data_IF_501625810500
#
_entry.id   IF_501625810500
#
_cell.length_a   1.000
_cell.length_b   1.000
_cell.length_c   1.000
_cell.angle_alpha   90.00
_cell.angle_beta   90.00
_cell.angle_gamma   90.00
#
_symmetry.space_group_name_H-M   'P 1'
#
loop_
_entity.id
_entity.type
_entity.pdbx_description
1 polymer ?
#
# COMPACT_ATOMS: atom_id res chain seq x y z
N UNK A 1 -65.05 -18.31 -44.92
CA UNK A 1 -64.43 -17.61 -43.89
C UNK A 1 -62.96 -17.73 -44.86
N UNK A 2 -62.63 -17.02 -45.76
CA UNK A 2 -61.34 -17.04 -46.32
C UNK A 2 -60.59 -16.21 -46.57
N UNK A 3 -59.33 -16.40 -45.17
CA UNK A 3 -58.14 -15.20 -45.06
C UNK A 3 -57.94 -14.78 -45.98
N UNK A 4 -56.89 -14.11 -46.20
CA UNK A 4 -56.56 -12.90 -47.48
C UNK A 4 -55.30 -13.46 -47.73
N UNK A 5 -54.87 -14.02 -49.17
CA UNK A 5 -53.47 -14.14 -49.68
C UNK A 5 -52.19 -13.61 -49.41
N UNK A 6 -52.79 -12.32 -49.02
CA UNK A 6 -51.44 -11.60 -48.90
C UNK A 6 -51.18 -11.29 -47.29
N UNK A 7 -52.03 -11.65 -46.45
CA UNK A 7 -51.30 -11.36 -45.09
C UNK A 7 -50.51 -13.09 -44.51
N UNK A 8 -50.70 -13.65 -45.69
CA UNK A 8 -49.80 -14.85 -45.13
C UNK A 8 -48.47 -14.32 -45.47
N UNK A 9 -48.41 -14.18 -46.48
CA UNK A 9 -46.65 -14.05 -47.34
C UNK A 9 -46.16 -12.63 -46.18
N UNK A 10 -46.72 -11.98 -45.34
CA UNK A 10 -45.87 -10.96 -44.50
C UNK A 10 -45.46 -11.54 -43.05
N UNK A 11 -46.46 -12.00 -42.93
CA UNK A 11 -46.18 -13.16 -41.38
C UNK A 11 -45.04 -13.66 -41.64
N UNK A 12 -45.23 -14.66 -42.99
CA UNK A 12 -44.24 -15.12 -43.32
C UNK A 12 -42.71 -14.80 -43.53
N UNK A 13 -42.51 -13.82 -44.05
CA UNK A 13 -41.55 -12.75 -43.93
C UNK A 13 -41.13 -12.14 -42.09
N UNK A 14 -42.02 -11.76 -41.80
CA UNK A 14 -41.52 -11.37 -40.79
C UNK A 14 -41.21 -12.36 -39.39
N UNK A 15 -41.40 -13.69 -39.72
CA UNK A 15 -41.29 -14.60 -38.80
C UNK A 15 -40.02 -15.11 -39.05
N UNK A 16 -39.24 -14.49 -40.44
CA UNK A 16 -37.69 -15.48 -40.85
C UNK A 16 -37.08 -14.22 -40.34
N UNK A 17 -37.40 -12.83 -40.98
CA UNK A 17 -36.33 -11.64 -39.67
C UNK A 17 -36.50 -11.76 -38.20
N UNK A 18 -37.44 -12.36 -37.46
CA UNK A 18 -37.08 -12.76 -35.85
C UNK A 18 -36.45 -13.80 -35.85
N UNK A 19 -36.37 -14.97 -36.47
CA UNK A 19 -35.49 -16.48 -36.52
C UNK A 19 -34.12 -15.85 -36.43
N UNK A 20 -33.82 -14.96 -37.98
CA UNK A 20 -32.26 -14.61 -38.54
C UNK A 20 -32.03 -13.52 -37.40
N UNK A 21 -32.60 -13.01 -36.68
CA UNK A 21 -32.49 -12.26 -34.96
C UNK A 21 -31.76 -12.49 -34.57
N UNK A 22 -32.62 -13.89 -33.67
CA UNK A 22 -31.89 -14.72 -32.79
C UNK A 22 -30.73 -15.17 -33.03
N UNK A 23 -30.47 -15.96 -34.80
CA UNK A 23 -29.21 -16.34 -34.69
C UNK A 23 -27.71 -15.39 -34.98
N UNK A 24 -28.32 -13.71 -35.28
CA UNK A 24 -27.10 -12.88 -34.94
C UNK A 24 -26.92 -13.14 -33.64
N UNK A 25 -25.46 -13.33 -32.92
CA UNK A 25 -24.96 -12.33 -32.06
C UNK A 25 -25.01 -12.60 -30.40
N UNK A 26 -25.62 -12.83 -29.64
CA UNK A 26 -24.92 -13.21 -28.47
C UNK A 26 -24.17 -14.79 -28.57
N UNK A 27 -23.22 -14.82 -29.45
CA UNK A 27 -22.35 -15.89 -29.29
C UNK A 27 -21.40 -15.82 -27.51
N UNK A 28 -22.34 -15.81 -26.99
CA UNK A 28 -21.31 -16.08 -25.30
C UNK A 28 -20.74 -17.50 -26.17
N UNK A 29 -19.05 -17.60 -26.28
CA UNK A 29 -17.86 -18.92 -25.87
C UNK A 29 -17.73 -18.91 -24.94
N UNK A 30 -18.63 -19.68 -24.39
CA UNK A 30 -18.51 -20.77 -22.81
C UNK A 30 -17.23 -21.38 -22.73
N UNK A 31 -15.93 -20.92 -22.90
CA UNK A 31 -14.47 -21.85 -22.11
C UNK A 31 -14.78 -21.68 -20.55
N UNK A 32 -14.63 -23.35 -20.33
CA UNK A 32 -14.55 -23.34 -18.90
C UNK A 32 -12.85 -23.32 -18.50
N UNK A 33 -12.89 -22.06 -17.56
CA UNK A 33 -10.91 -22.26 -16.88
C UNK A 33 -11.63 -22.99 -15.44
N UNK A 34 -10.59 -23.36 -14.83
CA UNK A 34 -10.59 -23.90 -13.90
C UNK A 34 -9.38 -23.40 -13.20
N UNK A 35 -9.40 -22.31 -11.99
CA UNK A 35 -8.65 -21.60 -11.00
C UNK A 35 -8.61 -22.70 -9.48
N UNK A 36 -7.11 -23.21 -9.37
CA UNK A 36 -6.61 -23.80 -7.80
C UNK A 36 -6.06 -22.73 -7.34
N UNK A 37 -6.26 -22.82 -6.15
CA UNK A 37 -5.94 -21.67 -5.13
C UNK A 37 -5.38 -22.54 -3.84
N UNK A 38 -4.10 -22.60 -3.93
CA UNK A 38 -3.40 -23.21 -2.20
C UNK A 38 -2.50 -21.85 -1.96
N UNK A 39 -3.06 -21.21 -1.35
CA UNK A 39 -2.27 -20.43 -0.55
C UNK A 39 -1.16 -21.42 0.86
N UNK A 40 -0.70 -20.20 0.91
CA UNK A 40 0.76 -20.74 1.86
C UNK A 40 1.15 -19.98 2.91
N UNK A 41 2.27 -20.18 3.92
CA UNK A 41 2.43 -19.07 4.65
C UNK A 41 3.03 -18.03 4.08
N UNK A 42 3.00 -16.79 4.48
CA UNK A 42 3.49 -15.17 3.97
C UNK A 42 4.99 -15.38 4.34
N UNK A 43 6.48 -15.36 3.43
CA UNK A 43 7.55 -15.74 3.32
C UNK A 43 7.97 -13.81 3.97
N UNK A 44 7.31 -13.40 3.38
CA UNK A 44 7.37 -11.54 4.48
C UNK A 44 6.46 -11.36 5.18
N UNK A 45 6.86 -11.19 6.47
CA UNK A 45 6.33 -10.95 7.36
C UNK A 45 6.60 -9.09 8.33
N UNK A 46 6.09 -8.70 8.81
CA UNK A 46 6.15 -7.33 9.75
C UNK A 46 6.67 -8.36 11.06
N UNK A 47 7.77 -7.50 11.47
CA UNK A 47 8.05 -7.74 13.39
C UNK A 47 8.47 -6.48 13.73
N UNK A 48 7.88 -6.76 15.14
CA UNK A 48 8.18 -5.16 16.07
C UNK A 48 9.79 -4.60 16.09
N UNK A 49 9.92 -4.06 15.88
CA UNK A 49 11.38 -2.74 16.02
C UNK A 49 11.37 -2.53 17.37
N UNK A 50 12.89 -2.44 17.64
CA UNK A 50 13.50 -2.07 19.17
C UNK A 50 12.56 -0.69 19.56
N UNK A 51 12.47 -0.06 19.09
CA UNK A 51 11.64 0.64 19.65
C UNK A 51 10.06 1.01 19.75
N UNK A 52 9.44 -0.03 19.51
CA UNK A 52 8.18 -0.69 19.47
C UNK A 52 7.99 -0.73 21.33
N UNK A 53 6.82 -0.20 21.49
CA UNK A 53 6.51 -0.16 23.55
C UNK A 53 7.67 0.32 24.14
N UNK A 54 8.70 1.51 23.62
CA UNK A 54 9.10 2.22 24.23
C UNK A 54 8.69 3.68 24.33
N UNK A 55 8.80 4.18 25.54
CA UNK A 55 8.54 5.71 25.66
C UNK A 55 8.12 6.66 24.77
N UNK A 56 6.93 7.20 24.80
CA UNK A 56 6.94 8.43 23.25
C UNK A 56 7.26 9.60 23.84
N UNK A 57 6.86 10.98 23.30
CA UNK A 57 6.54 12.44 23.67
C UNK A 57 5.82 12.24 24.74
N UNK A 58 5.46 13.11 25.88
CA UNK A 58 4.97 13.13 26.69
C UNK A 58 4.44 11.80 27.92
N UNK A 59 3.00 11.24 28.11
CA UNK A 59 2.98 10.10 28.70
C UNK A 59 2.63 9.05 27.68
N UNK A 60 2.93 9.34 26.45
CA UNK A 60 2.78 8.05 25.53
C UNK A 60 3.60 7.09 25.24
N UNK A 61 3.27 5.78 24.55
CA UNK A 61 4.31 4.82 23.97
C UNK A 61 3.88 4.74 22.66
N UNK A 62 5.51 4.41 21.65
CA UNK A 62 5.28 4.23 20.42
C UNK A 62 4.55 3.18 20.34
N UNK A 63 3.75 3.19 19.97
CA UNK A 63 2.43 1.52 19.75
C UNK A 63 3.06 0.97 18.36
N UNK A 64 3.24 -0.18 18.56
CA UNK A 64 3.10 -1.15 17.61
C UNK A 64 1.89 -2.20 17.74
N UNK A 65 1.13 -2.55 16.45
CA UNK A 65 0.39 -3.85 16.84
C UNK A 65 0.06 -4.45 15.49
N UNK A 66 0.82 -5.68 15.47
CA UNK A 66 0.76 -6.96 14.75
C UNK A 66 -0.70 -7.68 14.09
N UNK A 67 -1.06 -7.82 12.79
CA UNK A 67 -1.93 -8.88 13.00
C UNK A 67 -1.65 -10.35 13.34
N UNK A 68 -2.65 -11.34 13.43
CA UNK A 68 -2.30 -12.50 13.57
C UNK A 68 -1.12 -13.24 13.18
N UNK A 69 -1.16 -13.08 11.53
CA UNK A 69 -0.41 -13.72 10.70
C UNK A 69 0.70 -13.10 9.92
N UNK A 70 1.14 -11.49 11.37
CA UNK A 70 1.92 -10.53 10.50
C UNK A 70 1.94 -9.71 9.26
N UNK A 71 0.92 -10.09 8.47
CA UNK A 71 0.59 -9.42 7.12
C UNK A 71 0.24 -7.84 7.53
N UNK A 72 0.08 -7.83 8.69
CA UNK A 72 -0.56 -6.31 8.52
C UNK A 72 0.00 -5.99 9.92
N UNK A 73 0.50 -4.48 9.58
CA UNK A 73 1.00 -3.44 11.57
C UNK A 73 -0.07 -2.37 11.35
N UNK A 74 -0.30 -1.91 12.25
CA UNK A 74 -0.43 -1.00 12.95
C UNK A 74 0.97 -0.16 13.58
N UNK A 75 0.66 1.48 13.15
CA UNK A 75 1.91 1.95 14.09
C UNK A 75 1.14 3.34 15.13
N UNK A 76 1.54 3.49 16.11
CA UNK A 76 1.39 5.41 16.37
C UNK A 76 2.43 5.55 17.26
N UNK A 77 2.43 6.84 16.51
CA UNK A 77 3.33 7.86 17.07
C UNK A 77 2.97 9.15 17.81
N UNK A 78 3.17 9.83 18.35
CA UNK A 78 2.92 11.52 19.03
C UNK A 78 4.16 12.42 18.79
N UNK A 79 4.52 13.06 17.65
CA UNK A 79 5.59 13.89 17.49
C UNK A 79 5.33 15.04 17.85
N UNK A 80 6.37 16.04 18.35
CA UNK A 80 6.27 17.26 18.70
C UNK A 80 6.62 18.48 17.55
N UNK A 81 6.65 19.66 18.03
CA UNK A 81 7.04 20.21 16.81
C UNK A 81 8.60 20.39 16.88
N UNK A 82 8.95 20.85 15.56
CA UNK A 82 9.77 21.17 14.51
C UNK A 82 10.23 19.61 14.53
N UNK A 83 11.08 19.01 14.32
CA UNK A 83 11.58 17.52 13.75
C UNK A 83 11.63 16.22 14.74
N UNK A 84 11.08 15.31 15.01
CA UNK A 84 10.85 14.53 15.42
C UNK A 84 11.08 13.00 14.67
N UNK A 85 12.00 12.17 15.50
CA UNK A 85 12.74 11.11 14.65
C UNK A 85 12.55 9.86 15.40
N UNK A 86 11.85 8.82 14.78
CA UNK A 86 11.92 7.37 15.26
C UNK A 86 11.94 6.45 14.59
N UNK A 87 13.53 5.67 15.27
CA UNK A 87 14.02 5.01 14.99
C UNK A 87 13.54 3.52 15.18
N UNK A 88 13.47 2.61 14.25
CA UNK A 88 13.34 1.28 14.24
C UNK A 88 12.26 0.97 14.92
N UNK A 89 11.35 1.25 14.28
CA UNK A 89 9.78 1.68 14.92
C UNK A 89 9.23 -0.10 14.69
N UNK A 90 9.19 -0.32 13.38
CA UNK A 90 8.40 -2.02 12.89
C UNK A 90 9.56 -2.08 11.62
N UNK A 91 9.41 -3.66 11.42
CA UNK A 91 10.52 -4.25 10.23
C UNK A 91 9.84 -4.93 9.61
N UNK A 92 10.66 -4.75 8.28
CA UNK A 92 9.98 -6.32 7.58
C UNK A 92 10.88 -7.36 6.70
N UNK A 93 10.45 -8.43 7.50
CA UNK A 93 11.54 -9.51 7.49
C UNK A 93 11.33 -10.61 6.06
N UNK A 94 12.31 -10.71 5.54
CA UNK A 94 11.96 -11.91 3.96
C UNK A 94 13.00 -13.23 5.13
N UNK A 95 11.60 -13.94 5.24
CA UNK A 95 12.10 -14.89 5.66
C UNK A 95 12.52 -16.57 4.69
N UNK A 96 12.36 -16.23 3.31
CA UNK A 96 12.53 -16.58 2.51
C UNK A 96 14.03 -16.99 2.17
N UNK A 97 14.63 -17.51 0.82
CA UNK A 97 15.72 -17.39 0.27
C UNK A 97 15.50 -17.35 -1.21
N UNK A 98 14.49 -16.02 -1.47
CA UNK A 98 13.82 -15.84 -2.38
C UNK A 98 14.42 -13.91 -2.12
N UNK A 99 14.43 -13.22 -3.55
CA UNK A 99 14.60 -11.92 -3.29
C UNK A 99 12.84 -11.22 -3.64
N UNK A 100 12.13 -10.50 -3.39
CA UNK A 100 11.09 -9.92 -3.57
C UNK A 100 11.28 -8.37 -4.09
N UNK A 101 10.75 -7.91 -4.53
CA UNK A 101 10.35 -6.29 -5.05
C UNK A 101 8.99 -5.79 -4.21
N UNK A 102 9.73 -4.69 -3.40
CA UNK A 102 8.35 -3.99 -2.42
C UNK A 102 7.96 -3.00 -2.89
N UNK A 103 6.41 -3.09 -2.91
CA UNK A 103 5.86 -1.27 -3.27
C UNK A 103 5.04 -1.01 -1.98
N UNK A 104 4.84 0.28 -1.63
CA UNK A 104 3.87 0.78 -0.75
C UNK A 104 2.71 1.05 -1.67
N UNK A 105 1.72 1.13 -1.30
CA UNK A 105 0.60 1.95 -1.67
C UNK A 105 0.11 2.32 -0.45
N UNK A 106 -0.27 3.83 -0.18
CA UNK A 106 -1.33 4.55 0.51
C UNK A 106 -2.84 4.39 -0.06
N UNK A 107 -3.76 3.51 0.54
CA UNK A 107 -5.14 3.31 0.00
C UNK A 107 -5.87 4.66 0.60
N UNK A 108 -5.46 4.84 1.78
CA UNK A 108 -6.25 6.43 2.22
C UNK A 108 -5.54 6.86 3.65
N UNK A 109 -6.15 8.54 3.34
CA UNK A 109 -4.90 9.26 4.06
C UNK A 109 -6.21 10.33 4.35
N UNK A 110 -6.24 10.67 6.03
CA UNK A 110 -6.98 11.73 6.52
C UNK A 110 -5.67 12.66 6.94
N UNK A 111 -5.22 13.77 6.54
CA UNK A 111 -4.03 14.63 7.43
C UNK A 111 -4.67 15.97 7.82
N UNK A 112 -4.77 16.23 8.87
CA UNK A 112 -5.04 17.61 9.51
C UNK A 112 -3.95 17.82 10.27
N UNK A 113 -2.88 18.08 9.79
CA UNK A 113 -1.49 18.25 10.36
C UNK A 113 -1.95 20.26 10.27
N UNK A 114 -0.91 20.67 10.99
CA UNK A 114 -0.63 22.86 10.23
C UNK A 114 0.06 22.47 8.91
N UNK A 115 -0.11 23.47 8.28
CA UNK A 115 0.35 23.90 7.22
C UNK A 115 1.62 23.41 6.73
N UNK A 116 2.50 23.07 5.76
CA UNK A 116 3.86 22.81 5.36
C UNK A 116 4.74 21.48 6.66
N UNK A 117 3.46 20.62 7.28
CA UNK A 117 4.12 19.81 7.89
C UNK A 117 4.00 18.63 7.04
N UNK A 118 5.36 17.58 7.64
CA UNK A 118 5.59 16.82 6.81
C UNK A 118 5.97 15.32 7.41
N UNK A 119 5.47 14.22 6.78
CA UNK A 119 5.76 13.26 7.34
C UNK A 119 6.27 11.61 6.62
N UNK A 120 7.30 11.27 6.95
CA UNK A 120 8.48 10.71 6.04
C UNK A 120 7.73 9.06 6.75
N UNK A 121 8.07 7.99 6.11
CA UNK A 121 8.65 6.70 6.04
C UNK A 121 9.98 6.55 5.62
N UNK A 122 11.03 6.21 6.38
CA UNK A 122 12.87 6.29 5.76
C UNK A 122 12.40 4.61 6.39
N UNK A 123 12.93 3.81 5.16
CA UNK A 123 13.26 2.22 5.04
C UNK A 123 14.76 2.08 4.75
N UNK A 124 15.49 1.36 6.08
CA UNK A 124 16.78 1.22 5.76
C UNK A 124 17.00 -0.55 5.77
N UNK A 125 18.02 -1.29 5.47
CA UNK A 125 18.50 -1.91 5.67
C UNK A 125 19.07 -2.20 7.18
N UNK A 126 18.81 -3.75 7.49
CA UNK A 126 19.21 -3.87 8.86
C UNK A 126 20.38 -3.40 9.39
N UNK A 127 20.30 -2.98 10.37
CA UNK A 127 21.61 -2.45 11.00
C UNK A 127 22.43 -1.00 10.35
N UNK A 128 21.63 -0.47 9.17
CA UNK A 128 22.12 0.47 8.76
C UNK A 128 22.15 2.18 9.81
N UNK A 129 23.16 2.52 9.76
CA UNK A 129 24.04 4.10 10.27
C UNK A 129 22.64 4.81 10.33
N UNK A 130 22.39 4.89 11.73
CA UNK A 130 21.27 6.20 11.02
C UNK A 130 22.17 7.78 10.97
N UNK A 131 22.65 8.64 10.03
CA UNK A 131 23.08 9.83 10.16
C UNK A 131 21.92 11.10 9.70
N UNK A 132 21.77 11.59 10.51
CA UNK A 132 21.13 12.75 10.30
C UNK A 132 21.79 14.50 9.84
N UNK A 133 21.80 14.86 9.13
CA UNK A 133 22.37 15.78 8.44
C UNK A 133 21.56 17.19 8.07
N UNK A 134 22.04 18.09 8.15
CA UNK A 134 21.20 19.55 8.08
C UNK A 134 21.05 20.03 9.51
N UNK A 135 20.31 21.27 9.51
CA UNK A 135 19.75 22.59 10.76
C UNK A 135 19.28 23.57 9.52
N UNK A 136 17.73 23.87 10.43
CA UNK A 136 17.25 23.45 11.70
C UNK A 136 16.38 22.16 11.34
N UNK A 137 16.27 21.65 9.85
CA UNK A 137 15.52 20.37 9.49
C UNK A 137 15.97 19.23 9.08
N UNK A 138 16.78 18.48 9.90
CA UNK A 138 17.73 17.44 9.71
C UNK A 138 16.67 16.17 9.24
N UNK A 139 17.65 15.66 8.21
CA UNK A 139 17.21 14.86 7.30
C UNK A 139 18.27 13.58 7.26
N UNK A 140 17.57 12.64 7.16
CA UNK A 140 18.92 11.13 6.43
C UNK A 140 19.83 11.84 5.27
N UNK A 141 20.96 11.42 5.51
CA UNK A 141 21.95 11.76 4.59
C UNK A 141 21.64 10.83 3.00
N UNK A 142 21.58 11.11 2.07
CA UNK A 142 21.43 10.61 1.09
C UNK A 142 22.36 9.52 0.20
N UNK A 143 21.87 8.18 -0.09
CA UNK A 143 22.63 6.79 -0.30
C UNK A 143 22.48 6.48 0.94
N UNK A 144 21.94 6.67 2.37
CA UNK A 144 22.43 6.11 3.54
C UNK A 144 20.91 5.32 4.02
N UNK A 145 19.84 5.34 3.06
CA UNK A 145 18.79 4.58 3.55
C UNK A 145 18.53 3.67 1.79
N UNK A 146 17.15 2.46 2.24
CA UNK A 146 16.85 2.00 0.92
C UNK A 146 15.93 2.55 0.47
N UNK A 147 14.95 3.41 0.58
CA UNK A 147 13.62 4.59 0.55
C UNK A 147 13.66 5.60 1.80
N UNK A 148 12.95 6.86 1.29
CA UNK A 148 12.54 8.03 1.74
C UNK A 148 11.24 8.39 1.22
N UNK A 149 9.86 7.79 1.86
CA UNK A 149 8.79 8.27 1.40
C UNK A 149 8.35 9.40 1.62
N UNK A 150 7.71 10.68 1.24
CA UNK A 150 6.70 11.46 2.06
C UNK A 150 5.48 11.41 1.73
N UNK A 151 4.71 10.72 3.19
CA UNK A 151 3.47 9.86 3.56
C UNK A 151 2.32 11.53 2.87
N UNK A 152 2.49 12.40 3.00
CA UNK A 152 1.20 13.35 2.91
C UNK A 152 1.16 13.73 1.75
N UNK A 153 2.30 14.04 0.89
CA UNK A 153 2.51 14.56 -0.83
C UNK A 153 2.33 13.14 -1.58
N UNK A 154 2.08 12.15 -1.25
CA UNK A 154 2.57 10.61 -1.91
C UNK A 154 0.88 10.62 -2.45
N UNK A 155 0.93 9.96 -3.77
CA UNK A 155 -0.66 9.89 -4.27
C UNK A 155 -1.10 8.59 -3.83
N UNK A 156 -2.77 8.88 -3.04
CA UNK A 156 -3.50 7.28 -3.53
C UNK A 156 -2.85 6.49 -4.24
N UNK A 157 -3.30 5.06 -3.86
CA UNK A 157 -3.78 3.59 -4.85
C UNK A 157 -2.45 3.32 -6.12
N UNK A 158 -1.61 4.76 -5.91
CA UNK A 158 -0.68 4.67 -6.73
C UNK A 158 0.53 3.90 -5.91
N UNK A 159 1.06 2.36 -6.96
CA UNK A 159 2.53 1.74 -6.22
C UNK A 159 3.61 2.71 -6.75
N UNK A 160 4.26 2.82 -5.27
CA UNK A 160 5.43 3.35 -5.12
C UNK A 160 6.33 2.41 -4.88
N UNK A 161 7.32 2.22 -6.19
CA UNK A 161 8.71 1.04 -5.33
C UNK A 161 9.54 1.13 -4.17
N UNK A 162 9.60 0.79 -3.33
CA UNK A 162 10.61 0.83 -1.89
C UNK A 162 11.69 0.25 -2.39
N UNK A 163 12.01 -1.35 -3.06
CA UNK A 163 13.29 -1.61 -3.33
C UNK A 163 13.23 -2.79 -3.79
N UNK A 164 14.07 -3.27 -3.79
CA UNK A 164 14.32 -5.32 -3.60
C UNK A 164 15.11 -5.33 -2.27
N UNK A 165 13.78 -6.58 -1.61
CA UNK A 165 14.34 -7.31 -0.46
C UNK A 165 14.65 -8.62 -0.48
N UNK A 166 16.23 -8.36 -0.43
CA UNK A 166 16.92 -9.69 -0.69
C UNK A 166 16.72 -10.73 0.23
N UNK A 167 16.98 -11.93 -0.36
CA UNK A 167 16.63 -13.36 0.31
C UNK A 167 17.05 -13.04 1.95
N UNK A 168 16.84 -13.74 3.06
CA UNK A 168 17.25 -13.48 4.34
C UNK A 168 17.16 -12.09 5.06
N UNK A 169 16.34 -10.81 4.18
CA UNK A 169 17.07 -9.55 4.27
C UNK A 169 16.10 -8.81 5.49
N UNK A 170 16.35 -8.26 6.46
CA UNK A 170 15.43 -7.39 7.08
C UNK A 170 15.46 -5.81 6.76
N UNK A 171 14.64 -5.28 6.78
CA UNK A 171 14.27 -3.83 6.46
C UNK A 171 13.92 -3.49 7.96
N UNK A 172 14.18 -2.18 8.33
CA UNK A 172 13.91 -1.33 9.62
C UNK A 172 12.97 -0.15 9.07
N UNK A 173 11.85 0.19 9.53
CA UNK A 173 10.85 1.34 9.21
C UNK A 173 11.66 2.06 9.98
N UNK A 174 11.99 3.50 9.79
CA UNK A 174 11.76 4.83 10.76
C UNK A 174 10.90 5.94 10.42
N UNK A 175 10.49 6.66 11.03
CA UNK A 175 9.22 7.17 10.60
C UNK A 175 9.93 8.92 11.66
N UNK A 176 9.87 9.85 10.11
CA UNK A 176 10.45 11.18 10.62
C UNK A 176 9.29 12.38 10.54
N UNK A 177 9.04 13.23 11.67
CA UNK A 177 7.61 14.04 11.34
C UNK A 177 8.18 15.26 11.33
N UNK A 178 7.89 16.53 10.32
CA UNK A 178 8.07 18.01 11.13
C UNK A 178 6.55 18.64 10.96
N UNK A 179 6.52 19.03 11.80
CA UNK A 179 5.69 19.93 12.35
C UNK A 179 5.95 21.41 12.70
N UNK A 180 5.83 22.83 11.58
CA UNK A 180 6.76 23.65 11.71
C UNK A 180 6.51 24.65 12.99
N UNK A 181 7.32 24.93 13.45
CA UNK A 181 6.54 25.91 15.36
C UNK A 181 5.85 26.96 15.33
N UNK A 182 5.39 27.65 15.51
CA UNK A 182 4.40 28.66 16.34
C UNK A 182 2.83 27.82 15.58
N UNK A 183 2.72 26.75 14.97
CA UNK A 183 1.84 26.46 14.21
C UNK A 183 0.54 25.46 15.70
N UNK A 184 -0.79 25.95 15.78
CA UNK A 184 -1.38 25.29 16.39
C UNK A 184 -1.48 23.71 16.73
N UNK A 185 -0.70 22.70 17.16
CA UNK A 185 -1.24 21.31 17.78
C UNK A 185 -2.84 20.67 17.90
N UNK A 186 -3.36 21.45 18.42
CA UNK A 186 -4.50 20.87 18.97
C UNK A 186 -5.44 20.34 17.61
N UNK A 187 -5.89 18.87 18.45
CA UNK A 187 -6.63 18.20 16.98
C UNK A 187 -5.74 17.53 16.04
N UNK A 188 -4.45 17.94 15.73
CA UNK A 188 -4.11 17.87 14.78
C UNK A 188 -3.91 16.14 14.89
N UNK A 189 -4.02 15.82 13.56
CA UNK A 189 -3.73 14.41 13.01
C UNK A 189 -3.26 13.91 12.19
N UNK A 190 -2.60 12.99 11.74
CA UNK A 190 -2.51 12.06 9.88
C UNK A 190 -2.23 10.87 10.55
N UNK A 191 -3.63 9.78 9.67
CA UNK A 191 -4.12 8.79 9.66
C UNK A 191 -3.38 8.48 8.06
N UNK A 192 -2.41 7.37 8.18
CA UNK A 192 -2.36 6.48 6.74
C UNK A 192 -2.89 5.25 6.41
N UNK A 193 -3.50 4.94 5.80
CA UNK A 193 -3.80 3.05 5.23
C UNK A 193 -2.86 2.78 4.50
N UNK A 194 -2.24 1.50 4.64
CA UNK A 194 -0.90 1.37 3.93
C UNK A 194 -0.90 -0.07 3.37
N UNK A 195 -0.67 -0.21 2.07
CA UNK A 195 -0.53 -1.59 1.91
C UNK A 195 1.02 -1.79 1.28
N UNK A 196 1.48 -3.02 1.89
CA UNK A 196 3.26 -3.63 1.36
C UNK A 196 2.47 -4.65 0.37
N UNK A 197 3.26 -4.09 -0.91
CA UNK A 197 2.87 -5.42 -2.28
C UNK A 197 3.95 -5.69 -2.33
N UNK A 198 4.10 -6.78 -2.19
CA UNK A 198 5.65 -7.67 -2.39
C UNK A 198 5.73 -8.87 -3.78
N UNK A 199 6.26 -9.40 -4.72
CA UNK A 199 6.04 -10.11 -6.22
C UNK A 199 7.70 -10.31 -5.74
N UNK A 200 7.74 -11.69 -6.72
CA UNK A 200 8.89 -12.51 -6.69
C UNK A 200 9.85 -11.62 -7.91
N UNK A 201 11.03 -11.48 -7.85
CA UNK A 201 11.61 -10.02 -8.66
C UNK A 201 11.47 -10.04 -10.43
N UNK A 202 10.73 -11.01 -10.90
CA UNK A 202 10.55 -11.40 -12.42
C UNK A 202 9.43 -10.67 -12.45
N UNK A 203 8.11 -10.00 -11.67
CA UNK A 203 7.17 -9.73 -11.50
C UNK A 203 7.10 -8.29 -11.46
N UNK A 204 6.52 -7.44 -12.10
CA UNK A 204 6.35 -5.81 -11.86
C UNK A 204 4.38 -5.80 -11.92
N UNK A 205 4.15 -5.07 -10.61
CA UNK A 205 2.72 -5.29 -10.24
C UNK A 205 2.65 -4.12 -11.10
N UNK A 206 1.01 -4.25 -11.73
CA UNK A 206 0.43 -2.47 -12.25
C UNK A 206 0.26 -1.53 -11.66
#
# INVERSE_FOLDING_TARGET
>A
MVVNRGERGVLASVLILIVAAFAAASVFAYYPFQLTVSPVSPPVTFEYGNNSGQPDLGTGTISVSLGNNKTSVQVSIHPTYNTTYYKNVTLLNNSDSKEYKVYLIISEKQVSLPSESKVYLIVYSSGATRNLIGYPNPEPASNTYVNKIELVNTDTDTPTLIGSLHERAIWEFDFLVRIPEGSSIEGASAIFKMHIVYTPSAEAPP
#
